data_IF_382644855975
#
_entry.id   IF_382644855975
#
_cell.length_a   1.000
_cell.length_b   1.000
_cell.length_c   1.000
_cell.angle_alpha   90.00
_cell.angle_beta   90.00
_cell.angle_gamma   90.00
#
_symmetry.space_group_name_H-M   'P 1'
#
loop_
_entity.id
_entity.type
_entity.pdbx_description
1 polymer ?
#
# COMPACT_ATOMS: atom_id res chain seq x y z
N UNK A 1 18.73 -7.50 -14.75
CA UNK A 1 19.49 -7.18 -13.49
C UNK A 1 18.79 -7.21 -12.54
N UNK A 2 19.03 -8.08 -11.37
CA UNK A 2 17.73 -7.92 -10.35
C UNK A 2 18.16 -6.77 -8.85
N UNK A 3 17.90 -6.06 -8.85
CA UNK A 3 18.47 -4.84 -8.23
C UNK A 3 17.49 -5.56 -6.47
N UNK A 4 18.55 -6.35 -5.64
CA UNK A 4 18.22 -6.47 -4.16
C UNK A 4 17.28 -5.09 -3.55
N UNK A 5 16.12 -5.48 -3.50
CA UNK A 5 15.53 -3.87 -2.57
C UNK A 5 15.67 -4.07 -0.97
N UNK A 6 16.44 -3.39 -0.73
CA UNK A 6 16.36 -3.18 0.32
C UNK A 6 15.25 -2.33 1.21
N UNK A 7 14.82 -1.93 2.00
CA UNK A 7 13.75 -1.53 2.92
C UNK A 7 13.95 -0.07 2.49
N UNK A 8 14.60 1.02 2.62
CA UNK A 8 15.06 1.82 2.05
C UNK A 8 15.15 2.19 0.77
N UNK A 9 15.83 1.60 -0.07
CA UNK A 9 15.95 1.34 -1.59
C UNK A 9 14.35 1.13 -2.46
N UNK A 10 13.73 -0.25 -1.82
CA UNK A 10 12.44 0.14 -1.85
C UNK A 10 11.48 1.19 -2.32
N UNK A 11 11.26 2.11 -0.62
CA UNK A 11 10.48 3.26 -0.85
C UNK A 11 10.72 4.02 -1.79
N UNK A 12 12.33 4.45 -2.18
CA UNK A 12 13.20 4.88 -3.20
C UNK A 12 12.04 4.67 -4.56
N UNK A 13 12.22 3.33 -4.79
CA UNK A 13 11.74 2.68 -6.18
C UNK A 13 10.21 2.93 -6.05
N UNK A 14 9.32 2.92 -4.84
CA UNK A 14 7.77 3.06 -4.91
C UNK A 14 7.59 4.88 -5.24
N UNK A 15 8.21 5.02 -4.80
CA UNK A 15 8.07 7.01 -4.66
C UNK A 15 8.36 7.48 -6.22
N UNK A 16 9.44 7.05 -6.96
CA UNK A 16 9.49 7.19 -8.23
C UNK A 16 8.95 6.93 -9.35
N UNK A 17 8.50 5.34 -9.18
CA UNK A 17 7.11 4.91 -9.85
C UNK A 17 5.98 5.72 -9.66
N UNK A 18 5.78 6.14 -8.54
CA UNK A 18 4.52 7.05 -7.89
C UNK A 18 4.33 8.38 -8.75
N UNK A 19 5.42 9.08 -9.01
CA UNK A 19 5.81 10.15 -9.24
C UNK A 19 5.51 9.85 -10.77
N UNK A 20 6.42 9.06 -11.71
CA UNK A 20 6.18 8.81 -13.22
C UNK A 20 4.39 8.38 -13.31
N UNK A 21 4.17 7.89 -12.54
CA UNK A 21 2.52 7.88 -12.69
C UNK A 21 1.59 9.35 -12.35
N UNK A 22 2.22 9.95 -11.48
CA UNK A 22 1.99 11.33 -11.47
C UNK A 22 2.17 11.84 -12.57
N UNK A 23 3.20 12.52 -12.94
CA UNK A 23 3.68 13.42 -13.79
C UNK A 23 3.00 13.09 -15.70
N UNK A 24 2.47 11.54 -15.41
CA UNK A 24 1.56 11.11 -16.43
C UNK A 24 0.74 11.61 -16.87
N UNK A 25 -0.14 11.70 -15.45
CA UNK A 25 -1.54 12.28 -15.29
C UNK A 25 -1.49 13.53 -15.61
N UNK A 26 -0.41 14.85 -15.35
CA UNK A 26 0.00 16.11 -15.44
C UNK A 26 0.43 16.12 -17.66
N UNK A 27 0.98 15.11 -17.75
CA UNK A 27 1.30 15.02 -19.48
C UNK A 27 -0.19 15.29 -20.17
N UNK A 28 -1.30 14.39 -19.64
CA UNK A 28 -2.64 14.40 -20.80
C UNK A 28 -3.45 15.03 -20.13
N UNK A 29 -3.65 15.87 -19.51
CA UNK A 29 -4.35 16.99 -18.34
C UNK A 29 -5.03 17.97 -19.47
N UNK A 30 -6.04 17.91 -19.65
CA UNK A 30 -7.16 18.97 -20.25
C UNK A 30 -6.28 20.90 -19.58
N UNK A 31 -6.32 21.36 -20.04
CA UNK A 31 -5.73 22.72 -19.85
C UNK A 31 -7.32 23.36 -19.30
N UNK A 32 -8.24 22.81 -19.36
CA UNK A 32 -9.64 23.29 -18.38
C UNK A 32 -9.56 22.60 -16.82
N UNK A 33 -8.70 21.28 -17.02
CA UNK A 33 -8.47 20.59 -15.62
C UNK A 33 -8.42 21.61 -14.31
N UNK A 34 -9.12 21.91 -13.53
CA UNK A 34 -8.42 22.61 -12.01
C UNK A 34 -7.46 22.20 -11.45
N UNK A 35 -6.11 20.71 -11.97
CA UNK A 35 -5.28 20.24 -11.08
C UNK A 35 -4.20 21.12 -10.64
N UNK A 36 -3.79 20.92 -9.83
CA UNK A 36 -2.67 21.08 -8.90
C UNK A 36 -1.38 20.50 -9.35
N UNK A 37 -0.64 19.99 -9.38
CA UNK A 37 0.51 18.91 -9.23
C UNK A 37 1.74 19.68 -8.46
N UNK A 38 1.77 18.62 -7.20
CA UNK A 38 3.26 19.12 -6.25
C UNK A 38 4.17 18.52 -6.91
N UNK A 39 5.58 19.61 -7.27
CA UNK A 39 7.11 19.20 -7.60
C UNK A 39 7.66 18.12 -7.09
N UNK A 40 7.12 18.14 -5.43
CA UNK A 40 8.03 17.39 -4.14
C UNK A 40 7.11 16.91 -3.70
N UNK A 41 6.90 15.19 -3.71
CA UNK A 41 6.07 14.85 -2.96
C UNK A 41 7.10 13.54 -2.15
N UNK A 42 6.64 12.95 -0.26
CA UNK A 42 7.30 12.36 -0.09
C UNK A 42 6.36 11.37 -0.04
N UNK A 43 6.99 9.99 0.63
CA UNK A 43 6.51 8.93 0.80
C UNK A 43 5.30 9.23 2.32
N UNK A 44 6.04 10.54 3.02
CA UNK A 44 5.03 10.38 4.35
C UNK A 44 3.46 11.53 3.36
N UNK A 45 3.73 12.00 3.00
CA UNK A 45 2.52 12.52 2.40
C UNK A 45 1.28 11.54 1.68
N UNK A 46 2.20 10.36 1.02
CA UNK A 46 1.48 9.66 0.66
C UNK A 46 0.33 8.55 1.54
N UNK A 47 1.52 8.23 2.61
CA UNK A 47 1.36 7.66 3.67
C UNK A 47 0.07 8.03 4.19
N UNK A 48 0.42 9.52 4.86
CA UNK A 48 -0.74 10.42 5.51
C UNK A 48 -2.38 10.42 5.03
N UNK A 49 -2.60 10.46 3.59
CA UNK A 49 -3.33 10.56 2.87
C UNK A 49 -4.00 8.91 2.89
N UNK A 50 -2.93 8.24 2.43
CA UNK A 50 -3.81 6.46 2.46
C UNK A 50 -4.39 6.73 4.04
N UNK A 51 -3.90 6.80 5.38
CA UNK A 51 -4.77 6.61 6.69
C UNK A 51 -6.00 7.81 6.60
N UNK A 52 -5.93 8.67 6.22
CA UNK A 52 -7.23 9.61 6.15
C UNK A 52 -8.02 8.91 5.03
N UNK A 53 -8.19 8.80 3.60
CA UNK A 53 -8.74 7.81 3.29
C UNK A 53 -9.52 6.22 3.21
N UNK A 54 -8.86 5.97 4.36
CA UNK A 54 -8.82 4.81 5.17
C UNK A 54 -10.01 5.26 5.84
N UNK A 55 -10.09 6.14 6.80
CA UNK A 55 -10.66 6.72 8.21
C UNK A 55 -11.57 7.03 7.47
N UNK A 56 -12.07 7.69 6.27
CA UNK A 56 -13.13 8.06 6.21
C UNK A 56 -13.51 7.39 4.99
N UNK A 57 -13.65 6.14 4.91
CA UNK A 57 -14.03 5.44 4.11
C UNK A 57 -14.35 5.41 2.23
N UNK A 58 -13.45 6.46 1.94
CA UNK A 58 -13.26 7.26 0.80
C UNK A 58 -13.41 5.92 -0.41
N UNK A 59 -13.85 6.17 -1.22
CA UNK A 59 -13.99 5.35 -2.52
C UNK A 59 -13.64 6.24 -3.64
N UNK A 60 -12.93 5.88 -5.19
CA UNK A 60 -12.99 6.00 -6.14
C UNK A 60 -13.95 6.82 -6.43
N UNK A 61 -15.48 6.55 -6.33
CA UNK A 61 -16.66 7.24 -7.07
C UNK A 61 -16.48 8.43 -5.45
N UNK A 62 -15.99 8.48 -4.90
CA UNK A 62 -16.36 9.76 -4.13
C UNK A 62 -14.99 11.14 -4.38
N UNK A 63 -13.80 10.75 -5.20
CA UNK A 63 -13.24 11.18 -5.52
C UNK A 63 -13.76 12.24 -6.87
N UNK A 64 -13.87 13.34 -6.66
CA UNK A 64 -14.06 14.68 -7.73
C UNK A 64 -13.47 15.25 -8.52
N UNK A 65 -13.29 14.84 -9.96
CA UNK A 65 -12.26 15.53 -11.15
C UNK A 65 -12.07 16.86 -10.99
N UNK A 66 -12.78 17.61 -10.54
CA UNK A 66 -13.08 19.02 -10.12
C UNK A 66 -12.47 19.49 -9.28
N UNK A 67 -11.70 18.58 -8.24
CA UNK A 67 -10.55 19.35 -6.86
C UNK A 67 -9.52 19.38 -7.40
N UNK A 68 -8.70 19.95 -6.94
CA UNK A 68 -7.70 20.44 -7.08
C UNK A 68 -6.23 19.22 -7.39
N UNK A 69 -6.59 18.72 -5.56
CA UNK A 69 -5.88 17.18 -5.25
C UNK A 69 -6.14 16.08 -6.05
N UNK A 70 -7.00 16.25 -6.97
CA UNK A 70 -7.81 15.16 -7.32
C UNK A 70 -7.14 14.21 -8.42
N UNK A 71 -5.58 14.75 -9.44
CA UNK A 71 -4.85 13.68 -9.66
C UNK A 71 -3.80 12.98 -8.38
N UNK A 72 -3.57 13.86 -7.15
CA UNK A 72 -3.06 12.88 -6.03
C UNK A 72 -3.63 11.92 -5.59
N UNK A 73 -4.69 12.24 -5.37
CA UNK A 73 -5.48 11.63 -4.62
C UNK A 73 -6.00 9.95 -5.65
N UNK A 74 -6.33 10.21 -6.70
CA UNK A 74 -6.43 9.37 -7.61
C UNK A 74 -5.26 8.18 -7.88
N UNK A 75 -4.06 8.92 -7.51
CA UNK A 75 -2.89 8.23 -7.45
C UNK A 75 -2.86 7.77 -6.50
N UNK A 76 -2.50 8.06 -5.02
CA UNK A 76 -3.07 7.44 -3.69
C UNK A 76 -3.78 6.14 -3.82
N UNK A 77 -5.05 6.78 -4.44
CA UNK A 77 -5.92 5.15 -4.31
C UNK A 77 -5.66 4.22 -4.98
N UNK A 78 -5.39 4.51 -6.31
CA UNK A 78 -5.18 2.94 -7.47
C UNK A 78 -3.58 2.58 -6.96
N UNK A 79 -2.63 3.22 -6.15
CA UNK A 79 -1.43 2.47 -5.44
C UNK A 79 -1.69 2.12 -3.82
N UNK A 80 -3.28 1.85 -3.63
CA UNK A 80 -2.77 1.38 -2.75
C UNK A 80 -2.71 0.37 -1.58
N UNK A 81 -2.93 -0.47 -2.92
CA UNK A 81 -2.97 -2.14 -2.49
C UNK A 81 -1.89 -2.31 -2.44
N UNK A 82 -0.57 -1.52 -3.10
CA UNK A 82 0.99 -1.62 -3.64
C UNK A 82 1.92 -1.10 -2.28
N UNK A 83 2.63 -2.38 -1.18
CA UNK A 83 2.74 -2.06 -0.14
C UNK A 83 4.00 -0.69 -0.25
N UNK A 84 4.27 0.34 0.72
CA UNK A 84 5.17 1.44 0.74
C UNK A 84 6.52 1.01 0.80
N UNK A 85 6.37 0.20 1.89
CA UNK A 85 7.82 -0.34 2.51
C UNK A 85 7.72 -2.02 2.67
N UNK A 86 8.33 -2.98 2.26
CA UNK A 86 8.57 -4.26 2.01
C UNK A 86 8.53 -4.94 3.07
N UNK A 87 9.22 -4.36 4.73
CA UNK A 87 9.08 -5.55 5.63
C UNK A 87 7.77 -6.01 6.36
N UNK A 88 7.02 -5.05 6.48
CA UNK A 88 5.00 -4.89 6.64
C UNK A 88 4.92 -6.45 5.15
N UNK A 89 5.10 -6.72 4.20
CA UNK A 89 4.43 -7.25 2.97
C UNK A 89 5.68 -9.12 3.45
N UNK A 90 6.61 -8.57 3.36
CA UNK A 90 7.44 -9.72 4.20
C UNK A 90 6.77 -10.16 4.84
N UNK A 91 6.82 -10.07 6.35
CA UNK A 91 6.15 -10.60 7.17
C UNK A 91 4.45 -11.32 7.27
N UNK A 92 4.18 -10.45 6.21
CA UNK A 92 2.66 -11.06 6.08
C UNK A 92 2.11 -12.10 4.91
N UNK A 93 3.21 -11.99 4.04
CA UNK A 93 3.68 -13.53 3.52
C UNK A 93 3.95 -14.84 3.67
N UNK A 94 5.09 -14.38 4.98
CA UNK A 94 5.51 -15.68 5.89
C UNK A 94 4.71 -16.26 6.55
N UNK A 95 3.87 -15.35 7.18
CA UNK A 95 2.85 -15.72 7.57
C UNK A 95 1.77 -16.78 7.35
N UNK A 96 1.35 -16.29 5.95
CA UNK A 96 0.56 -16.82 5.09
C UNK A 96 1.31 -18.00 4.43
N UNK A 97 2.30 -18.40 4.35
CA UNK A 97 3.30 -19.18 3.67
C UNK A 97 3.21 -20.19 4.85
N UNK A 98 3.53 -19.96 6.21
CA UNK A 98 3.74 -20.98 6.81
C UNK A 98 2.03 -21.49 7.58
N UNK A 99 1.04 -20.73 7.00
CA UNK A 99 -0.13 -21.26 7.60
C UNK A 99 -0.57 -21.86 6.13
N UNK A 100 -0.09 -21.84 5.13
CA UNK A 100 -0.43 -23.18 3.90
C UNK A 100 0.12 -24.29 4.33
N UNK A 101 1.58 -24.47 5.04
CA UNK A 101 2.04 -25.73 4.86
C UNK A 101 2.04 -25.86 6.52
N UNK A 102 0.89 -25.39 7.24
CA UNK A 102 0.45 -26.32 8.29
C UNK A 102 -0.53 -27.31 8.09
N UNK A 103 -0.38 -28.45 8.00
CA UNK A 103 -1.59 -29.48 7.37
C UNK A 103 -2.49 -29.27 8.57
N UNK A 104 -3.89 -29.24 8.33
CA UNK A 104 -4.97 -28.67 9.24
C UNK A 104 -4.83 -29.60 10.04
N UNK A 105 -4.65 -30.47 10.27
CA UNK A 105 -4.28 -32.02 11.06
C UNK A 105 -3.91 -31.41 12.81
N UNK A 106 -3.22 -30.39 12.48
CA UNK A 106 -2.06 -29.92 13.50
C UNK A 106 -2.91 -28.99 14.21
N UNK A 107 -4.16 -28.53 13.57
CA UNK A 107 -4.88 -27.45 14.51
C UNK A 107 -6.06 -28.21 14.98
N UNK A 108 -6.59 -29.62 14.94
CA UNK A 108 -7.38 -30.39 15.17
C UNK A 108 -7.92 -29.99 16.87
N UNK A 109 -6.76 -30.22 17.65
CA UNK A 109 -6.88 -30.12 18.89
C UNK A 109 -6.26 -28.65 19.29
N UNK A 110 -6.70 -27.18 18.60
CA UNK A 110 -6.30 -26.19 19.01
C UNK A 110 -6.84 -25.09 18.63
N UNK A 111 -7.87 -24.48 20.11
CA UNK A 111 -8.38 -23.25 19.48
C UNK A 111 -8.05 -22.28 19.46
N UNK A 112 -8.39 -21.49 18.10
CA UNK A 112 -7.44 -20.18 17.60
C UNK A 112 -8.45 -19.10 17.84
N UNK A 113 -8.52 -18.49 18.44
CA UNK A 113 -9.65 -17.42 18.79
C UNK A 113 -9.02 -16.05 19.03
N UNK A 114 -7.76 -15.75 18.71
CA UNK A 114 -7.35 -14.17 18.56
C UNK A 114 -6.18 -14.43 17.77
N UNK A 115 -5.66 -13.05 17.30
CA UNK A 115 -4.36 -12.80 16.33
C UNK A 115 -3.15 -13.35 17.16
N UNK A 116 -2.93 -13.25 18.63
CA UNK A 116 -2.33 -13.28 19.60
C UNK A 116 -1.38 -14.61 19.40
N UNK A 117 -2.73 -15.74 19.60
CA UNK A 117 -2.62 -17.05 19.49
C UNK A 117 -2.33 -17.41 18.33
N UNK A 118 -2.62 -17.05 17.03
CA UNK A 118 -2.20 -17.33 15.55
C UNK A 118 0.04 -16.43 15.47
N UNK A 119 -0.01 -15.80 16.72
CA UNK A 119 1.27 -15.76 16.55
C UNK A 119 2.55 -16.66 17.33
N UNK A 120 1.37 -16.71 18.76
CA UNK A 120 2.14 -18.34 19.38
C UNK A 120 2.10 -19.48 18.62
N UNK A 121 1.36 -20.20 17.86
CA UNK A 121 1.43 -20.99 16.96
C UNK A 121 2.33 -20.41 16.09
N UNK A 122 2.52 -19.93 15.28
CA UNK A 122 3.69 -19.44 14.44
C UNK A 122 5.31 -19.25 15.51
N UNK A 123 5.27 -19.15 16.36
CA UNK A 123 6.42 -19.21 16.97
C UNK A 123 6.77 -20.69 17.95
N UNK A 124 5.87 -21.53 18.15
CA UNK A 124 5.74 -23.10 18.10
C UNK A 124 6.15 -24.15 17.24
N UNK A 125 6.10 -23.42 16.16
CA UNK A 125 6.64 -24.48 15.08
C UNK A 125 8.38 -24.30 14.60
#
# INVERSE_FOLDING_TARGET
>A
MNKEFSGVSYGRYFLEHFFQGYEFIESVADITAPWEYRKKLLLKNIQDCRKQMLNNKKTLANLKPTELDFPFLLMVFKTMHIPMVLHPYQSQIQIHSRFKTIHLEYLFDRDINTIEDIRKLADSL
#
